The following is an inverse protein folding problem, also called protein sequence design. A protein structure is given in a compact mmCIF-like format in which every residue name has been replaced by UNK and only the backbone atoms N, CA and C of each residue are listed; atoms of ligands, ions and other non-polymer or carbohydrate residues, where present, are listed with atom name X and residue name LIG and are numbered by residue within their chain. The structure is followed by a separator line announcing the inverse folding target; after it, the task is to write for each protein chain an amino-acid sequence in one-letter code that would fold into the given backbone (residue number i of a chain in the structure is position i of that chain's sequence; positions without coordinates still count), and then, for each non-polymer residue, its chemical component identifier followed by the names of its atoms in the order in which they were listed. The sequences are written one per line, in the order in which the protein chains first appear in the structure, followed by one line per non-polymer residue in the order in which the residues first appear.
data_IF_686793151979
#
_entry.id   IF_686793151979
#
_cell.length_a   1.000
_cell.length_b   1.000
_cell.length_c   1.000
_cell.angle_alpha   90.00
_cell.angle_beta   90.00
_cell.angle_gamma   90.00
#
_symmetry.space_group_name_H-M   'P 1'
#
loop_
_entity.id
_entity.type
_entity.pdbx_description
1 polymer ?
#
# COMPACT_ATOMS: atom_id res chain seq x y z
N UNK A 1 -3.38 -3.89 -3.87
CA UNK A 1 -1.93 -2.71 -4.34
C UNK A 1 -0.88 -3.25 -3.47
N UNK A 2 -0.69 -3.65 -2.43
CA UNK A 2 0.10 -4.26 -1.74
C UNK A 2 0.77 -5.49 -2.13
N UNK A 3 0.41 -6.50 -2.26
CA UNK A 3 0.95 -7.36 -2.85
C UNK A 3 0.80 -7.46 -4.27
N UNK A 4 0.25 -6.72 -5.01
CA UNK A 4 1.19 -6.56 -6.14
C UNK A 4 2.14 -5.68 -6.21
N UNK A 5 2.50 -4.93 -5.66
CA UNK A 5 3.89 -4.38 -4.99
C UNK A 5 4.88 -4.89 -4.42
N UNK A 6 4.57 -5.84 -3.89
CA UNK A 6 5.38 -6.98 -3.58
C UNK A 6 5.73 -8.72 -4.49
N UNK A 7 4.64 -8.46 -5.19
CA UNK A 7 4.78 -9.26 -6.47
C UNK A 7 6.00 -9.27 -7.21
N UNK A 8 5.91 -7.27 -7.65
CA UNK A 8 6.53 -6.66 -8.22
C UNK A 8 7.88 -6.66 -8.15
N UNK A 9 8.50 -6.12 -6.78
CA UNK A 9 9.16 -6.15 -6.31
C UNK A 9 10.39 -7.57 -6.70
N UNK A 10 9.73 -9.01 -5.98
CA UNK A 10 10.06 -10.43 -6.46
C UNK A 10 10.84 -10.08 -7.91
N UNK A 11 9.55 -9.62 -8.76
CA UNK A 11 9.67 -9.91 -9.80
C UNK A 11 11.37 -9.05 -10.04
N UNK A 12 11.27 -7.72 -9.83
CA UNK A 12 12.61 -6.62 -9.78
C UNK A 12 14.15 -7.42 -9.32
N UNK A 13 13.42 -8.35 -8.23
CA UNK A 13 14.65 -9.13 -7.45
C UNK A 13 15.34 -9.85 -8.34
N UNK A 14 14.31 -10.58 -9.13
CA UNK A 14 15.09 -11.56 -10.03
C UNK A 14 15.43 -11.47 -10.90
N UNK A 15 14.50 -10.02 -12.15
CA UNK A 15 15.35 -9.23 -12.70
C UNK A 15 17.22 -8.79 -12.84
N UNK A 16 16.95 -8.19 -11.04
CA UNK A 16 18.42 -7.90 -11.22
C UNK A 16 18.91 -8.71 -10.59
N UNK A 17 18.75 -10.07 -10.48
CA UNK A 17 20.05 -10.81 -10.10
C UNK A 17 20.39 -12.01 -11.80
N UNK A 18 19.19 -11.68 -12.32
CA UNK A 18 19.47 -12.47 -13.72
C UNK A 18 20.33 -11.76 -15.00
N UNK A 19 20.31 -9.71 -13.90
CA UNK A 19 20.86 -8.99 -15.14
C UNK A 19 22.83 -9.04 -14.40
N UNK A 20 22.94 -9.28 -13.43
CA UNK A 20 24.29 -9.41 -12.74
C UNK A 20 24.63 -10.65 -13.21
N UNK A 21 23.72 -11.66 -13.79
CA UNK A 21 24.45 -12.74 -14.28
C UNK A 21 24.78 -12.89 -16.07
N UNK A 22 23.93 -11.88 -16.35
CA UNK A 22 24.64 -11.29 -17.97
C UNK A 22 25.93 -10.32 -17.52
N UNK A 23 25.98 -9.40 -16.59
CA UNK A 23 27.48 -8.30 -16.50
C UNK A 23 28.37 -9.84 -16.46
N UNK A 24 28.59 -10.68 -15.63
CA UNK A 24 29.66 -11.92 -15.41
C UNK A 24 29.92 -12.64 -16.58
N UNK A 25 28.23 -12.88 -17.38
CA UNK A 25 29.21 -13.03 -18.65
C UNK A 25 29.46 -12.93 -19.88
N UNK A 26 28.98 -11.39 -19.74
CA UNK A 26 29.64 -10.28 -20.79
C UNK A 26 31.44 -10.26 -20.51
N UNK A 27 31.62 -10.09 -19.05
CA UNK A 27 33.10 -10.06 -18.36
C UNK A 27 33.46 -11.58 -18.84
N UNK A 28 33.08 -12.54 -18.90
CA UNK A 28 33.65 -13.55 -18.79
C UNK A 28 34.06 -13.58 -20.30
N UNK A 29 33.40 -13.17 -21.88
CA UNK A 29 33.27 -13.07 -22.97
C UNK A 29 34.62 -11.75 -23.44
N UNK A 30 35.38 -11.39 -22.74
CA UNK A 30 36.29 -10.22 -22.62
C UNK A 30 37.52 -11.27 -22.96
N UNK A 31 37.38 -12.66 -22.03
CA UNK A 31 38.94 -13.31 -21.96
C UNK A 31 39.76 -13.78 -23.27
N UNK A 32 40.70 -13.74 -23.55
CA UNK A 32 41.54 -14.87 -24.65
C UNK A 32 40.93 -15.87 -24.79
N UNK A 33 40.30 -16.90 -25.76
CA UNK A 33 40.09 -17.71 -26.01
C UNK A 33 38.99 -18.50 -26.24
N UNK A 34 37.90 -17.20 -25.30
CA UNK A 34 36.46 -17.76 -24.77
C UNK A 34 35.79 -17.83 -26.48
N UNK A 35 34.85 -18.89 -26.31
CA UNK A 35 33.69 -18.85 -27.42
C UNK A 35 32.73 -17.75 -27.25
N UNK A 36 32.86 -16.66 -27.86
CA UNK A 36 31.97 -15.49 -27.88
C UNK A 36 30.34 -16.45 -28.10
N UNK A 37 30.27 -17.37 -29.65
CA UNK A 37 28.98 -17.30 -29.49
C UNK A 37 28.83 -18.52 -29.01
N UNK A 38 29.04 -19.11 -27.93
CA UNK A 38 28.07 -19.80 -26.76
C UNK A 38 27.84 -18.96 -25.50
N UNK A 39 28.71 -17.94 -25.46
CA UNK A 39 28.30 -17.08 -24.13
C UNK A 39 27.48 -16.19 -24.74
N UNK A 40 27.10 -15.84 -26.19
CA UNK A 40 25.93 -15.35 -27.10
C UNK A 40 24.66 -15.90 -26.64
N UNK A 41 24.86 -17.59 -27.00
CA UNK A 41 23.59 -18.28 -26.71
C UNK A 41 23.40 -18.46 -24.95
N UNK A 42 24.23 -18.00 -24.56
CA UNK A 42 24.04 -18.04 -22.46
C UNK A 42 23.08 -16.57 -22.13
N UNK A 43 23.76 -15.70 -23.07
CA UNK A 43 23.22 -14.29 -22.36
C UNK A 43 21.81 -14.37 -23.61
N UNK A 44 21.42 -14.42 -24.61
CA UNK A 44 19.68 -14.67 -25.05
C UNK A 44 18.73 -15.38 -23.82
N UNK A 45 19.36 -16.85 -23.61
CA UNK A 45 18.65 -17.31 -22.66
C UNK A 45 18.73 -16.59 -21.02
N UNK A 46 19.55 -16.20 -20.34
CA UNK A 46 19.31 -15.19 -19.68
C UNK A 46 18.39 -13.97 -19.73
N UNK A 47 18.09 -13.64 -21.11
CA UNK A 47 17.42 -12.69 -21.57
C UNK A 47 15.87 -13.11 -21.59
N UNK A 48 15.88 -14.23 -22.24
CA UNK A 48 14.76 -15.10 -22.16
C UNK A 48 13.95 -15.40 -20.61
N UNK A 49 14.93 -15.53 -19.61
CA UNK A 49 14.30 -15.81 -18.61
C UNK A 49 14.18 -14.58 -17.48
N UNK A 50 14.89 -13.40 -18.10
CA UNK A 50 14.25 -11.96 -17.51
C UNK A 50 12.53 -11.61 -18.36
N UNK A 51 12.64 -11.50 -19.09
CA UNK A 51 11.24 -11.58 -20.17
C UNK A 51 10.19 -12.70 -19.30
N UNK A 52 10.55 -13.86 -18.97
CA UNK A 52 9.53 -14.62 -18.33
C UNK A 52 9.44 -14.28 -16.64
N UNK A 53 10.27 -13.49 -16.11
CA UNK A 53 10.23 -12.81 -14.96
C UNK A 53 8.89 -11.60 -14.94
N UNK A 54 9.37 -11.05 -16.09
CA UNK A 54 8.81 -10.00 -15.79
C UNK A 54 7.52 -10.10 -16.39
N UNK A 55 6.91 -11.05 -17.06
CA UNK A 55 5.64 -11.57 -17.54
C UNK A 55 4.97 -12.09 -16.48
N UNK A 56 5.59 -12.57 -15.52
CA UNK A 56 4.89 -13.53 -14.44
C UNK A 56 4.53 -12.84 -13.03
N UNK A 57 5.35 -11.19 -13.24
CA UNK A 57 5.72 -10.52 -11.88
C UNK A 57 3.80 -10.00 -11.69
N UNK A 58 3.21 -10.54 -12.25
CA UNK A 58 1.60 -10.13 -12.16
C UNK A 58 0.89 -10.45 -11.22
N UNK A 59 -0.04 -9.42 -10.04
CA UNK A 59 -1.10 -9.74 -9.67
C UNK A 59 -2.43 -9.28 -9.97
N UNK A 60 -3.31 -10.30 -9.93
CA UNK A 60 -4.78 -9.78 -9.89
C UNK A 60 -5.25 -8.96 -11.46
N UNK A 61 -3.89 -9.64 -12.59
CA UNK A 61 -4.20 -9.11 -13.51
C UNK A 61 -3.37 -7.98 -14.03
N UNK A 62 -2.96 -6.97 -12.98
CA UNK A 62 -1.74 -6.12 -12.99
C UNK A 62 -0.48 -6.11 -13.15
N UNK A 63 0.32 -5.64 -13.73
CA UNK A 63 1.65 -5.89 -13.91
C UNK A 63 2.48 -4.53 -13.51
N UNK A 64 2.88 -4.22 -12.46
CA UNK A 64 3.62 -3.25 -12.29
C UNK A 64 5.14 -2.94 -12.45
N UNK A 65 5.41 -3.77 -12.97
CA UNK A 65 7.22 -3.86 -13.68
C UNK A 65 7.14 -3.87 -15.24
N UNK A 66 6.07 -3.91 -15.49
CA UNK A 66 5.70 -3.53 -17.69
C UNK A 66 5.84 -2.23 -17.62
N UNK A 67 6.52 -2.00 -18.87
CA UNK A 67 6.47 -0.76 -19.78
C UNK A 67 5.03 -0.23 -19.74
N UNK A 68 4.49 -0.66 -20.01
CA UNK A 68 3.10 0.18 -20.62
C UNK A 68 2.40 0.48 -19.06
N UNK A 69 2.46 0.20 -18.17
CA UNK A 69 2.24 0.87 -16.26
C UNK A 69 2.90 1.75 -16.34
N UNK A 70 4.40 1.28 -16.21
CA UNK A 70 5.28 2.70 -16.28
C UNK A 70 5.03 3.70 -16.89
N UNK A 71 4.38 3.52 -18.31
CA UNK A 71 4.23 4.63 -19.23
C UNK A 71 2.78 5.14 -19.17
N UNK A 72 1.56 4.33 -18.57
CA UNK A 72 0.27 4.49 -17.45
C UNK A 72 -0.04 5.76 -17.06
N UNK A 73 0.98 6.23 -16.11
CA UNK A 73 1.09 7.10 -14.89
C UNK A 73 1.44 6.83 -13.86
N UNK A 74 1.13 7.37 -12.51
CA UNK A 74 1.01 6.93 -11.18
C UNK A 74 0.13 6.21 -11.21
N UNK A 75 0.31 4.85 -10.52
CA UNK A 75 -1.16 3.79 -9.66
C UNK A 75 -0.96 4.78 -8.04
N UNK A 76 -2.03 4.70 -8.21
CA UNK A 76 -3.21 5.65 -7.10
C UNK A 76 -3.91 4.47 -6.32
N UNK A 77 -3.79 4.69 -4.99
CA UNK A 77 -4.48 3.70 -3.91
C UNK A 77 -4.92 4.60 -2.90
N UNK A 78 -6.26 4.25 -2.64
CA UNK A 78 -7.44 5.08 -1.77
C UNK A 78 -6.37 4.15 -0.73
N UNK A 79 -6.20 5.12 0.34
CA UNK A 79 -5.78 4.89 1.50
C UNK A 79 -6.50 5.67 2.68
N UNK A 80 -7.38 6.59 2.56
CA UNK A 80 -8.62 6.74 4.01
C UNK A 80 -9.72 7.31 3.27
N UNK A 81 -10.86 7.94 3.87
CA UNK A 81 -11.83 8.61 3.41
C UNK A 81 -12.08 9.49 4.57
N UNK A 82 -12.07 10.76 3.74
CA UNK A 82 -11.38 12.34 4.78
C UNK A 82 -13.16 12.93 4.09
N UNK A 83 -13.46 13.93 4.73
CA UNK A 83 -14.72 14.94 4.33
C UNK A 83 -14.15 16.14 4.16
N UNK A 84 -14.61 16.52 3.01
CA UNK A 84 -14.30 18.15 2.03
C UNK A 84 -14.46 18.93 3.08
N UNK A 85 -14.15 20.39 2.99
CA UNK A 85 -15.07 21.60 3.54
C UNK A 85 -16.72 21.79 3.10
N UNK A 86 -16.93 21.14 2.35
CA UNK A 86 -18.61 21.58 1.99
C UNK A 86 -19.64 19.85 2.61
N UNK A 87 -18.29 19.33 3.49
CA UNK A 87 -19.09 18.13 4.48
C UNK A 87 -19.00 16.41 3.57
N UNK A 88 -18.75 16.47 2.10
CA UNK A 88 -18.94 15.05 1.98
C UNK A 88 -18.10 14.42 1.88
N UNK A 89 -18.17 13.08 1.80
CA UNK A 89 -17.20 12.08 1.91
C UNK A 89 -16.32 12.05 0.15
N UNK A 90 -14.83 12.22 0.85
CA UNK A 90 -13.80 12.34 0.16
C UNK A 90 -13.04 11.17 0.16
N UNK A 91 -11.99 10.81 -0.86
CA UNK A 91 -11.17 9.64 -0.51
C UNK A 91 -9.66 10.17 -0.36
N UNK A 92 -8.90 9.76 0.56
CA UNK A 92 -7.20 10.35 0.53
C UNK A 92 -6.47 9.07 -0.33
N UNK A 93 -5.67 9.57 -1.25
CA UNK A 93 -4.68 8.74 -1.87
C UNK A 93 -3.48 8.35 -1.98
N UNK A 94 -2.85 7.65 -1.78
CA UNK A 94 -1.10 7.60 -2.11
C UNK A 94 -1.37 7.04 -3.51
N UNK A 95 0.09 7.71 -4.16
CA UNK A 95 0.28 7.53 -5.42
C UNK A 95 1.84 7.40 -5.84
N UNK A 96 2.39 5.92 -6.92
CA UNK A 96 3.64 5.79 -6.82
C UNK A 96 3.55 5.47 -8.13
N UNK A 97 4.69 5.16 -8.69
CA UNK A 97 5.41 4.96 -10.09
C UNK A 97 5.77 3.82 -10.31
N UNK A 98 5.36 3.07 -11.40
CA UNK A 98 5.29 1.85 -11.72
C UNK A 98 6.80 1.60 -12.31
N UNK A 99 7.49 0.55 -12.67
CA UNK A 99 8.96 0.51 -13.39
C UNK A 99 9.01 -0.05 -14.39
N UNK A 100 9.96 0.26 -15.43
CA UNK A 100 10.12 -0.44 -16.84
C UNK A 100 11.27 -1.07 -16.88
N UNK A 101 11.02 -2.41 -16.12
CA UNK A 101 11.74 -3.81 -16.56
C UNK A 101 12.03 -4.02 -18.11
N UNK A 102 10.87 -3.66 -18.94
CA UNK A 102 11.21 -3.95 -19.66
C UNK A 102 11.40 -3.49 -20.93
N UNK A 103 12.56 -2.18 -20.58
CA UNK A 103 13.27 -1.56 -21.33
C UNK A 103 14.48 -1.82 -20.91
N UNK A 104 14.80 -2.28 -19.32
CA UNK A 104 16.23 -2.90 -18.70
C UNK A 104 16.44 -4.19 -19.84
N UNK A 105 15.01 -5.00 -19.73
CA UNK A 105 15.24 -6.12 -20.20
C UNK A 105 15.70 -6.31 -22.01
N UNK A 106 15.19 -5.31 -22.74
CA UNK A 106 15.19 -4.77 -24.35
C UNK A 106 16.62 -4.60 -24.80
N UNK A 107 17.25 -3.51 -23.28
CA UNK A 107 19.00 -3.53 -23.71
C UNK A 107 19.82 -4.05 -23.42
N UNK A 108 19.44 -5.09 -22.66
CA UNK A 108 20.44 -6.20 -22.20
C UNK A 108 20.60 -7.28 -22.57
N UNK A 109 18.91 -7.58 -23.53
CA UNK A 109 19.12 -8.64 -24.90
C UNK A 109 19.88 -7.90 -25.86
N UNK A 110 19.50 -6.73 -26.05
CA UNK A 110 20.64 -5.86 -27.75
C UNK A 110 22.02 -6.17 -27.06
N UNK A 111 22.93 -6.56 -26.14
CA UNK A 111 24.46 -6.81 -26.38
C UNK A 111 24.59 -8.48 -26.83
N UNK A 112 25.29 -7.86 -28.33
CA UNK A 112 26.09 -9.15 -29.03
C UNK A 112 26.94 -8.73 -28.70
N UNK A 113 27.87 -10.08 -28.08
CA UNK A 113 29.03 -10.03 -27.57
C UNK A 113 29.98 -10.33 -29.02
N UNK A 114 29.21 -10.78 -29.81
CA UNK A 114 30.07 -11.51 -30.49
C UNK A 114 30.00 -10.49 -31.97
N UNK A 115 29.75 -9.14 -32.22
CA UNK A 115 29.80 -7.93 -32.66
C UNK A 115 31.08 -7.57 -32.83
N UNK A 116 31.75 -7.06 -34.11
CA UNK A 116 32.84 -6.25 -34.05
C UNK A 116 32.85 -4.66 -33.86
N UNK A 117 31.49 -4.57 -34.00
CA UNK A 117 31.33 -3.21 -34.28
C UNK A 117 31.15 -2.26 -32.84
N UNK A 118 31.56 -2.96 -31.69
CA UNK A 118 31.45 -1.99 -30.45
C UNK A 118 32.53 -2.68 -29.40
N UNK A 119 33.58 -1.77 -29.12
CA UNK A 119 34.73 -2.94 -27.78
C UNK A 119 33.72 -3.38 -26.79
N UNK A 120 34.59 -4.26 -26.61
CA UNK A 120 33.90 -5.34 -25.22
C UNK A 120 33.90 -4.36 -24.09
N UNK A 121 34.57 -3.96 -23.67
CA UNK A 121 34.66 -2.69 -22.73
C UNK A 121 33.49 -1.83 -22.76
N UNK A 122 32.71 -1.26 -23.70
CA UNK A 122 31.54 -0.68 -23.54
C UNK A 122 30.05 -1.75 -23.71
N UNK A 123 30.62 -2.61 -24.38
CA UNK A 123 29.55 -3.59 -23.73
C UNK A 123 29.04 -3.39 -22.16
N UNK A 124 30.40 -4.09 -21.63
CA UNK A 124 30.10 -4.36 -20.12
C UNK A 124 30.19 -2.99 -20.02
N UNK A 125 30.09 -2.13 -19.88
CA UNK A 125 29.92 -0.35 -19.43
C UNK A 125 28.24 -0.41 -19.73
N UNK A 126 27.64 -0.48 -20.71
CA UNK A 126 26.22 -0.53 -21.41
C UNK A 126 25.68 -1.86 -20.38
N UNK A 127 25.95 -3.23 -19.60
CA UNK A 127 25.47 -4.01 -18.99
C UNK A 127 25.63 -3.41 -17.64
N UNK A 128 26.28 -3.07 -17.05
CA UNK A 128 26.69 -2.50 -15.96
C UNK A 128 25.57 -1.32 -15.77
N UNK A 129 25.36 -0.19 -17.12
CA UNK A 129 24.58 0.31 -16.37
C UNK A 129 23.13 0.07 -16.46
N UNK A 130 22.73 -0.70 -17.28
CA UNK A 130 21.62 -1.65 -17.19
C UNK A 130 21.08 -2.50 -15.76
N UNK A 131 22.23 -2.96 -15.08
CA UNK A 131 22.44 -3.19 -13.72
C UNK A 131 21.55 -2.33 -12.77
N UNK A 132 22.58 -1.22 -13.01
CA UNK A 132 22.14 -0.02 -12.29
C UNK A 132 20.95 0.39 -12.75
N UNK A 133 20.40 0.32 -13.30
CA UNK A 133 18.86 0.95 -13.59
C UNK A 133 17.91 -0.37 -12.68
N UNK A 134 18.08 -1.92 -12.88
CA UNK A 134 17.54 -2.77 -12.25
C UNK A 134 17.65 -2.97 -10.77
N UNK A 135 18.67 -2.25 -10.37
CA UNK A 135 18.77 -1.74 -8.64
C UNK A 135 17.90 -1.31 -7.93
N UNK A 136 18.41 0.43 -8.95
CA UNK A 136 17.06 1.23 -8.73
C UNK A 136 15.34 1.22 -9.00
N UNK A 137 15.28 0.71 -9.73
CA UNK A 137 13.85 0.09 -9.89
C UNK A 137 13.42 -1.18 -8.98
N UNK A 138 14.56 -2.26 -8.17
CA UNK A 138 14.27 -2.91 -7.12
C UNK A 138 14.30 -2.13 -6.09
N UNK A 139 14.91 -1.54 -5.79
CA UNK A 139 14.72 -0.61 -4.95
C UNK A 139 13.74 0.71 -4.73
N UNK A 140 13.31 1.55 -5.75
CA UNK A 140 12.10 2.09 -5.81
C UNK A 140 11.20 1.59 -5.14
N UNK A 141 10.65 0.36 -6.17
CA UNK A 141 9.56 -0.96 -5.28
C UNK A 141 9.62 -1.29 -3.72
N UNK A 142 10.92 -1.52 -3.14
CA UNK A 142 11.16 -1.36 -1.87
C UNK A 142 10.47 0.02 -1.39
N UNK A 143 11.48 1.05 -1.51
CA UNK A 143 10.53 1.94 -0.92
C UNK A 143 9.43 2.29 -0.79
N UNK A 144 8.50 1.90 -1.96
CA UNK A 144 6.97 1.82 -2.29
C UNK A 144 6.24 0.87 -1.40
N UNK A 145 6.84 -0.16 -1.03
CA UNK A 145 6.05 -1.45 0.00
C UNK A 145 6.28 -0.98 1.41
N UNK A 146 7.31 -0.06 2.04
CA UNK A 146 7.80 0.38 2.75
C UNK A 146 6.74 1.51 3.63
N UNK A 147 6.62 2.14 2.23
CA UNK A 147 5.29 3.41 2.30
C UNK A 147 4.34 2.88 2.83
N UNK A 148 3.97 2.03 2.16
CA UNK A 148 2.69 1.28 1.97
C UNK A 148 2.60 0.87 3.31
N UNK A 149 3.57 0.04 4.30
CA UNK A 149 3.46 -0.39 4.98
C UNK A 149 3.20 0.55 6.29
N UNK A 150 3.94 1.43 6.25
CA UNK A 150 3.57 2.59 7.13
C UNK A 150 2.35 3.39 7.47
N UNK A 151 1.87 3.31 6.39
CA UNK A 151 0.77 3.97 5.88
C UNK A 151 -0.13 3.12 6.44
N UNK A 152 -0.38 2.20 6.54
CA UNK A 152 -1.58 1.24 6.93
C UNK A 152 -1.37 0.82 8.33
N UNK A 153 -0.06 1.03 8.98
CA UNK A 153 0.04 1.03 10.25
C UNK A 153 -0.79 2.61 10.52
N UNK A 154 -0.66 3.48 10.15
CA UNK A 154 -1.00 4.64 10.66
C UNK A 154 -2.51 4.85 10.68
N UNK A 155 -3.38 4.39 9.60
CA UNK A 155 -4.48 3.99 9.45
C UNK A 155 -5.23 3.29 10.36
N UNK A 156 -4.63 1.72 10.98
CA UNK A 156 -5.02 1.10 11.72
C UNK A 156 -4.93 2.18 13.05
N UNK A 157 -4.16 2.60 13.39
CA UNK A 157 -3.74 3.19 14.75
C UNK A 157 -4.81 4.66 14.84
N UNK A 158 -5.03 4.72 13.72
CA UNK A 158 -6.06 6.80 13.11
C UNK A 158 -7.51 5.57 13.50
N UNK A 159 -7.95 4.13 12.97
CA UNK A 159 -8.95 3.74 13.21
C UNK A 159 -9.43 3.37 13.97
N UNK A 160 -8.38 2.81 15.33
CA UNK A 160 -8.80 2.36 16.51
C UNK A 160 -8.11 3.75 17.91
N UNK A 161 -7.97 4.76 16.97
CA UNK A 161 -7.48 5.78 18.02
C UNK A 161 -9.72 6.71 18.44
N UNK A 162 -10.06 6.43 16.55
CA UNK A 162 -11.49 6.93 16.44
C UNK A 162 -12.10 6.02 16.86
N UNK A 163 -12.50 5.05 16.63
CA UNK A 163 -13.26 4.04 17.31
C UNK A 163 -13.37 3.91 19.24
N UNK A 164 -11.86 4.09 19.76
CA UNK A 164 -12.20 4.69 21.51
C UNK A 164 -13.19 6.36 21.69
N UNK A 165 -12.41 7.04 20.57
CA UNK A 165 -12.65 8.39 21.14
C UNK A 165 -14.51 8.33 20.58
N UNK A 166 -15.26 7.90 19.95
CA UNK A 166 -16.18 7.67 19.45
C UNK A 166 -17.64 7.11 20.78
N UNK A 167 -16.57 5.60 20.70
CA UNK A 167 -17.12 4.73 22.20
C UNK A 167 -17.20 5.56 23.10
N UNK A 168 -15.87 6.74 23.69
CA UNK A 168 -16.60 7.04 24.67
C UNK A 168 -16.99 8.40 24.53
N UNK A 169 -17.32 8.88 23.43
CA UNK A 169 -18.76 9.77 22.89
C UNK A 169 -19.90 9.16 23.80
N UNK A 170 -20.11 8.09 22.90
CA UNK A 170 -21.17 7.08 23.22
C UNK A 170 -21.71 6.33 24.38
N UNK A 171 -20.28 6.21 25.54
CA UNK A 171 -20.67 5.53 27.10
C UNK A 171 -20.89 6.91 27.83
N UNK A 172 -20.52 8.30 27.65
CA UNK A 172 -20.88 9.06 28.36
C UNK A 172 -22.00 9.51 28.12
N UNK A 173 -22.90 9.78 26.92
CA UNK A 173 -24.22 9.71 26.12
C UNK A 173 -25.21 9.42 27.22
N UNK A 174 -24.75 7.63 27.00
CA UNK A 174 -25.45 6.90 27.85
C UNK A 174 -25.46 7.09 29.76
N UNK A 175 -24.38 7.55 29.94
CA UNK A 175 -23.82 7.86 31.44
C UNK A 175 -25.22 9.33 31.90
N UNK A 176 -25.00 9.92 30.97
CA UNK A 176 -26.02 11.53 31.35
C UNK A 176 -27.57 11.24 30.78
N UNK A 177 -27.92 9.95 29.50
CA UNK A 177 -29.15 9.32 30.04
C UNK A 177 -29.21 9.04 31.09
N UNK A 178 -29.02 7.96 31.66
CA UNK A 178 -29.22 7.13 32.54
C UNK A 178 -29.03 8.46 34.13
N UNK A 179 -28.49 9.24 34.43
CA UNK A 179 -28.50 10.28 35.35
C UNK A 179 -29.79 10.78 35.12
N UNK A 180 -30.45 11.29 33.60
CA UNK A 180 -31.54 12.00 33.21
C UNK A 180 -32.45 11.11 33.77
N UNK A 181 -32.53 9.58 33.44
CA UNK A 181 -33.83 9.37 33.19
C UNK A 181 -33.90 8.86 35.31
N UNK A 182 -33.02 8.64 36.09
CA UNK A 182 -33.01 8.77 37.30
C UNK A 182 -33.46 9.79 37.81
N UNK A 183 -33.01 10.86 37.31
CA UNK A 183 -33.51 12.44 37.79
C UNK A 183 -35.12 12.42 38.17
N UNK A 184 -35.53 11.64 36.10
CA UNK A 184 -36.96 11.76 36.20
C UNK A 184 -37.85 10.73 36.94
N UNK A 185 -37.15 9.98 37.30
CA UNK A 185 -37.91 8.67 38.73
C UNK A 185 -38.20 9.37 39.33
N UNK A 186 -37.29 9.93 39.95
CA UNK A 186 -38.00 10.56 41.66
C UNK A 186 -38.36 12.05 41.19
N UNK A 187 -38.53 12.31 40.00
CA UNK A 187 -39.42 13.39 39.70
C UNK A 187 -40.67 12.77 39.24
N UNK A 188 -41.22 11.62 39.42
CA UNK A 188 -41.93 10.90 38.74
C UNK A 188 -42.65 10.52 40.90
N UNK A 189 -41.95 9.57 41.10
CA UNK A 189 -42.22 9.76 42.51
C UNK A 189 -42.27 10.55 43.48
N UNK A 190 -41.92 11.54 43.74
CA UNK A 190 -41.84 13.09 44.37
C UNK A 190 -43.56 13.54 43.55
N UNK A 191 -43.77 13.30 42.36
CA UNK A 191 -45.26 13.67 41.83
C UNK A 191 -46.11 13.26 42.49
N UNK A 192 -46.25 11.50 42.05
CA UNK A 192 -47.28 10.68 42.86
C UNK A 192 -47.03 10.88 44.49
N UNK A 193 -46.26 11.58 45.22
CA UNK A 193 -46.52 11.61 46.80
C UNK A 193 -46.91 12.33 46.27
N UNK A 194 -46.09 13.95 46.36
CA UNK A 194 -46.76 15.05 46.76
C UNK A 194 -48.58 15.38 45.85
N UNK A 195 -49.06 14.55 44.98
CA UNK A 195 -50.40 14.10 44.42
C UNK A 195 -51.24 13.21 45.59
N UNK A 196 -50.65 12.66 46.33
CA UNK A 196 -51.12 11.47 47.85
C UNK A 196 -51.25 12.48 49.06
N UNK A 197 -50.36 13.28 48.81
CA UNK A 197 -50.44 14.62 50.04
C UNK A 197 -51.62 15.56 50.04
N UNK A 198 -51.42 16.01 48.51
CA UNK A 198 -52.54 16.79 47.88
C UNK A 198 -53.86 16.19 48.26
N UNK A 199 -54.06 14.95 47.91
CA UNK A 199 -55.06 14.26 48.14
C UNK A 199 -55.55 13.75 49.85
N UNK A 200 -54.59 13.94 50.74
CA UNK A 200 -54.63 13.35 51.93
C UNK A 200 -55.28 15.11 52.62
N UNK A 201 -54.13 16.17 52.02
CA UNK A 201 -54.72 17.31 53.09
C UNK A 201 -56.32 17.93 53.12
N UNK A 202 -56.79 17.93 52.44
CA UNK A 202 -58.57 18.35 52.36
C UNK A 202 -59.08 17.41 53.30
N UNK A 203 -58.70 15.67 53.25
CA UNK A 203 -59.61 15.22 54.24
C UNK A 203 -59.17 15.45 55.67
N UNK A 204 -58.18 15.71 56.19
CA UNK A 204 -57.35 16.44 57.68
C UNK A 204 -58.50 17.29 57.56
N UNK A 205 -58.80 18.19 57.01
CA UNK A 205 -59.49 19.67 57.30
C UNK A 205 -60.92 19.42 57.35
N UNK A 206 -61.51 18.14 56.67
CA UNK A 206 -63.06 17.41 56.84
C UNK A 206 -62.80 16.75 58.23
N UNK A 207 -62.24 16.60 59.07
CA UNK A 207 -61.71 15.94 60.34
C UNK A 207 -61.84 16.71 61.17
N UNK A 208 -61.47 18.09 60.52
CA UNK A 208 -61.41 19.58 62.33
C UNK A 208 -62.83 19.87 61.85
N UNK A 209 -63.45 19.98 60.95
CA UNK A 209 -65.49 20.45 61.26
C UNK A 209 -66.16 19.12 61.14
N UNK A 210 -65.49 18.15 62.16
CA UNK A 210 -66.43 17.34 62.77
C UNK A 210 -66.35 17.15 64.43
#
# INVERSE_FOLDING_TARGET
TKNSVATARLGAETVTGLAQQMVERIAFAQSDGVNKQDVQNELVALAKNMQSAIDQATFNGDNLVDGVKALAGPVSVVNGVSRDSAGAFAVTTFSFTAVDLQTIQTNLAAIDVTSATTTMDAKLVAAEGELGNSITASTSLGITENTLDGQMQFIDSLTSTLDSGVSSMVDADMEEEAARLQALQVQQQLATQSLSIANQAPQNILSLFR
#
